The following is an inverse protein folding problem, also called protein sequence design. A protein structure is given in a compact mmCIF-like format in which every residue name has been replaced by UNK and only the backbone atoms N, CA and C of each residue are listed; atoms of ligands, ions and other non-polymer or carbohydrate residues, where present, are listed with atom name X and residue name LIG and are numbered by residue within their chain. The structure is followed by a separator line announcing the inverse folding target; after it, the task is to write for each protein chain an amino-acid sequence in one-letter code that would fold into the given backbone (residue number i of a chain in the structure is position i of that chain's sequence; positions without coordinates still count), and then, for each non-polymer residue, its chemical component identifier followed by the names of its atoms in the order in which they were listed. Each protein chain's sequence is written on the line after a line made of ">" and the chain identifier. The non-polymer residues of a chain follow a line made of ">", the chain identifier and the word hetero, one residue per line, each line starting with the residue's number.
data_IF_249097598702
#
_entry.id   IF_249097598702
#
_cell.length_a   1.000
_cell.length_b   1.000
_cell.length_c   1.000
_cell.angle_alpha   90.00
_cell.angle_beta   90.00
_cell.angle_gamma   90.00
#
_symmetry.space_group_name_H-M   'P 1'
#
loop_
_entity.id
_entity.type
_entity.pdbx_description
1 polymer ?
#
# COMPACT_ATOMS: atom_id res chain seq x y z
N UNK A 1 -5.03 1.02 -4.84
CA UNK A 1 -3.38 1.50 -5.06
C UNK A 1 -2.91 0.13 -5.88
N UNK A 2 -1.51 0.43 -6.66
CA UNK A 2 -0.42 -1.14 -7.19
C UNK A 2 0.52 -0.38 -6.11
N UNK A 3 0.97 -1.90 -5.20
CA UNK A 3 2.19 -1.89 -4.77
C UNK A 3 3.16 -2.73 -5.38
N UNK A 4 4.65 -2.54 -6.01
CA UNK A 4 5.71 -2.65 -6.65
C UNK A 4 6.49 -3.30 -5.99
N UNK A 5 7.18 -4.53 -5.95
CA UNK A 5 7.76 -4.87 -4.97
C UNK A 5 9.20 -5.56 -6.07
N UNK A 6 9.98 -5.96 -5.32
CA UNK A 6 11.42 -6.81 -5.82
C UNK A 6 11.70 -7.88 -5.26
N UNK A 7 11.81 -9.16 -5.80
CA UNK A 7 12.67 -10.65 -5.02
C UNK A 7 13.49 -10.38 -4.14
N UNK A 8 13.70 -10.76 -3.22
CA UNK A 8 14.76 -11.01 -2.23
C UNK A 8 16.40 -10.68 -2.89
N UNK A 9 16.22 -11.52 -4.06
CA UNK A 9 17.26 -11.48 -4.75
C UNK A 9 17.84 -10.33 -5.95
N UNK A 10 16.74 -9.21 -5.79
CA UNK A 10 16.83 -8.46 -6.69
C UNK A 10 16.33 -8.34 -8.08
N UNK A 11 15.96 -9.55 -9.15
CA UNK A 11 15.94 -9.95 -10.30
C UNK A 11 14.44 -10.19 -10.73
N UNK A 12 13.39 -10.12 -10.21
CA UNK A 12 12.12 -10.45 -9.96
C UNK A 12 11.19 -9.42 -9.67
N UNK A 13 10.92 -8.14 -10.46
CA UNK A 13 9.96 -7.45 -9.73
C UNK A 13 8.14 -7.93 -10.01
N UNK A 14 7.65 -7.64 -9.17
CA UNK A 14 6.34 -7.59 -9.00
C UNK A 14 5.20 -6.52 -9.02
N UNK A 15 4.18 -6.42 -9.42
CA UNK A 15 3.13 -5.53 -8.78
C UNK A 15 1.81 -6.03 -8.87
N UNK A 16 0.78 -5.58 -7.66
CA UNK A 16 0.19 -6.09 -7.12
C UNK A 16 -1.50 -4.72 -6.96
N UNK A 17 -2.45 -5.20 -7.40
CA UNK A 17 -3.42 -4.29 -6.99
C UNK A 17 -4.08 -4.79 -5.92
N UNK A 18 -4.14 -3.57 -4.46
CA UNK A 18 -4.58 -3.76 -3.81
C UNK A 18 -5.03 -2.97 -2.33
N UNK A 19 -6.52 -3.11 -1.84
CA UNK A 19 -7.37 -2.41 -0.66
C UNK A 19 -6.24 -1.62 -0.15
N UNK A 20 -6.34 -0.17 0.23
CA UNK A 20 -5.47 0.38 1.11
C UNK A 20 -6.19 1.71 1.76
N UNK A 21 -5.89 1.88 3.37
CA UNK A 21 -6.36 3.17 3.99
C UNK A 21 -5.18 3.90 4.43
N UNK A 22 -5.30 5.31 4.72
CA UNK A 22 -4.42 6.39 4.90
C UNK A 22 -4.77 6.09 6.31
N UNK A 23 -3.65 6.54 7.26
CA UNK A 23 -3.65 6.90 8.78
C UNK A 23 -3.75 8.40 8.87
N UNK A 24 -3.61 9.19 9.96
CA UNK A 24 -3.38 10.69 10.17
C UNK A 24 -2.27 11.60 9.74
N UNK A 25 -0.99 10.00 9.85
CA UNK A 25 0.27 10.58 9.70
C UNK A 25 0.79 10.16 8.05
N UNK A 26 -0.40 9.93 7.44
CA UNK A 26 0.07 9.77 5.61
C UNK A 26 0.91 8.50 5.25
N UNK A 27 0.73 7.33 6.71
CA UNK A 27 1.15 6.12 6.26
C UNK A 27 0.14 5.30 5.55
N UNK A 28 0.39 4.60 4.03
CA UNK A 28 -0.76 3.91 3.70
C UNK A 28 -0.57 2.07 4.75
N UNK A 29 -1.91 1.44 4.88
CA UNK A 29 -2.53 0.49 5.37
C UNK A 29 -2.69 -0.31 4.60
N UNK A 30 -2.28 -1.81 4.01
CA UNK A 30 -2.86 -3.01 3.56
C UNK A 30 -2.75 -4.07 3.96
N UNK A 31 -3.63 -5.03 3.11
CA UNK A 31 -3.91 -6.23 3.87
C UNK A 31 -3.83 -7.00 2.71
N UNK A 32 -2.50 -8.15 3.16
CA UNK A 32 -2.34 -9.26 1.55
C UNK A 32 -1.97 -10.73 2.65
N UNK A 33 -1.73 -11.60 1.63
CA UNK A 33 -1.62 -12.83 2.26
C UNK A 33 0.18 -12.97 2.41
N UNK A 34 0.42 -13.04 3.54
CA UNK A 34 1.55 -13.51 3.76
C UNK A 34 2.60 -14.31 2.27
N UNK A 35 1.72 -15.01 1.94
CA UNK A 35 2.71 -16.03 1.16
C UNK A 35 2.18 -15.45 -0.38
N UNK A 36 1.98 -14.31 -0.37
CA UNK A 36 1.40 -13.80 -1.59
C UNK A 36 2.95 -13.23 -2.23
N UNK A 37 3.19 -12.71 -3.56
CA UNK A 37 4.84 -12.88 -3.96
C UNK A 37 5.43 -11.44 -3.61
N UNK A 38 4.21 -10.62 -3.00
CA UNK A 38 4.70 -8.86 -2.62
C UNK A 38 4.62 -9.13 -0.87
N UNK A 39 4.17 -10.38 -0.66
CA UNK A 39 3.97 -10.50 0.71
C UNK A 39 5.22 -11.15 1.04
N UNK A 40 6.10 -12.66 0.76
CA UNK A 40 7.06 -12.56 0.34
C UNK A 40 8.36 -11.94 0.11
N UNK A 41 8.29 -10.77 -0.94
CA UNK A 41 9.02 -9.81 -1.00
C UNK A 41 9.24 -9.09 -0.44
N UNK A 42 7.99 -8.61 0.69
CA UNK A 42 8.02 -7.56 1.77
C UNK A 42 9.21 -8.15 2.89
N UNK A 43 8.37 -9.61 3.44
CA UNK A 43 9.22 -10.30 4.43
C UNK A 43 8.66 -9.34 5.51
N UNK A 44 9.78 -9.29 6.67
CA UNK A 44 9.86 -7.88 7.47
C UNK A 44 9.57 -6.79 6.99
N UNK A 45 10.49 -6.55 6.26
CA UNK A 45 10.46 -5.23 5.84
C UNK A 45 11.15 -5.19 4.08
N UNK A 46 10.85 -4.01 3.24
CA UNK A 46 11.04 -3.66 2.08
C UNK A 46 11.70 -2.36 1.40
N UNK A 47 11.56 -1.71 0.81
CA UNK A 47 11.17 -1.18 -0.25
C UNK A 47 10.42 -1.30 -1.00
N UNK A 48 9.51 -0.32 -1.17
CA UNK A 48 8.60 -0.61 -2.28
C UNK A 48 8.38 0.88 -2.95
N UNK A 49 7.66 0.69 -4.43
CA UNK A 49 6.93 1.72 -5.03
C UNK A 49 5.64 1.81 -4.98
N UNK A 50 4.75 2.65 -4.87
CA UNK A 50 3.26 2.53 -5.45
C UNK A 50 2.33 3.44 -6.17
N UNK A 51 1.78 3.31 -6.72
CA UNK A 51 0.83 4.19 -7.61
C UNK A 51 -0.52 4.25 -7.10
N UNK A 52 -1.15 4.96 -7.13
CA UNK A 52 -2.36 5.96 -7.05
C UNK A 52 -2.94 6.58 -8.26
N UNK A 53 -3.74 5.53 -9.05
CA UNK A 53 -4.29 6.67 -10.55
C UNK A 53 -6.11 6.07 -10.62
N UNK A 54 -7.15 6.41 -11.38
CA UNK A 54 -8.33 6.17 -11.64
C UNK A 54 -7.80 5.68 -12.61
N UNK A 55 -8.76 5.32 -13.67
CA UNK A 55 -9.09 4.76 -15.46
C UNK A 55 -9.25 6.31 -15.67
N UNK A 56 -8.60 7.01 -17.10
CA UNK A 56 -9.38 8.10 -17.78
C UNK A 56 -9.28 7.68 -19.25
N UNK A 57 -10.06 8.30 -19.95
CA UNK A 57 -10.08 8.01 -21.26
C UNK A 57 -9.65 9.30 -22.21
N UNK A 58 -8.88 10.48 -21.07
CA UNK A 58 -8.41 11.19 -22.07
C UNK A 58 -6.67 11.62 -21.13
N UNK A 59 -5.56 11.75 -21.92
CA UNK A 59 -4.46 12.22 -21.18
C UNK A 59 -4.41 13.10 -20.37
N UNK A 60 -5.27 14.38 -20.94
CA UNK A 60 -5.63 15.43 -20.18
C UNK A 60 -6.14 15.83 -19.00
N UNK A 61 -6.96 14.33 -18.51
CA UNK A 61 -7.44 14.42 -17.01
C UNK A 61 -6.38 13.30 -16.09
N UNK A 62 -5.31 12.99 -17.16
CA UNK A 62 -4.58 12.51 -15.54
C UNK A 62 -4.26 12.61 -14.50
N UNK A 63 -4.50 11.84 -13.93
CA UNK A 63 -4.06 12.34 -12.31
C UNK A 63 -3.37 10.96 -11.38
N UNK A 64 -2.64 10.85 -11.10
CA UNK A 64 -1.97 10.10 -10.09
C UNK A 64 -0.67 10.41 -8.89
N UNK A 65 -0.96 9.86 -7.76
CA UNK A 65 0.74 9.53 -6.97
C UNK A 65 1.61 8.78 -7.27
N UNK A 66 2.67 8.74 -7.50
CA UNK A 66 3.86 7.97 -7.27
C UNK A 66 4.49 7.89 -5.40
N UNK A 67 4.49 6.89 -5.14
CA UNK A 67 4.63 6.93 -4.15
C UNK A 67 6.16 5.97 -3.81
N UNK A 68 7.17 6.16 -3.36
CA UNK A 68 8.44 5.46 -2.60
C UNK A 68 8.43 5.26 -1.19
N UNK A 69 8.65 4.68 -0.82
CA UNK A 69 8.67 3.99 1.00
C UNK A 69 9.25 2.40 1.10
N UNK A 70 9.31 2.28 2.25
CA UNK A 70 9.32 1.23 3.04
C UNK A 70 7.66 0.36 3.36
N UNK A 71 7.83 -0.47 2.83
CA UNK A 71 6.43 -1.33 3.80
C UNK A 71 7.05 -2.65 4.58
N UNK A 72 6.64 -2.54 5.71
CA UNK A 72 6.72 -2.94 6.69
C UNK A 72 5.78 -3.69 7.32
N UNK A 73 5.92 -5.46 7.31
CA UNK A 73 4.74 -6.23 7.98
C UNK A 73 4.55 -5.73 9.84
N UNK A 74 3.33 -5.68 10.16
CA UNK A 74 2.93 -4.88 11.77
C UNK A 74 2.66 -6.48 12.25
N UNK A 75 3.16 -6.58 13.52
CA UNK A 75 2.75 -7.00 14.96
C UNK A 75 2.09 -6.09 16.01
N UNK A 76 1.82 -7.43 16.85
CA UNK A 76 1.45 -6.61 18.25
C UNK A 76 0.35 -5.50 18.36
N UNK A 77 0.65 -4.75 18.97
CA UNK A 77 -0.15 -3.10 19.26
C UNK A 77 -0.22 -2.38 18.04
N UNK A 78 1.11 -2.51 17.11
CA UNK A 78 1.06 -1.60 16.14
C UNK A 78 0.07 -2.40 14.81
N UNK A 79 0.04 -3.74 14.87
CA UNK A 79 -0.91 -4.39 13.71
C UNK A 79 -2.53 -4.63 14.44
N UNK A 80 -2.13 -4.08 15.45
CA UNK A 80 -4.11 -3.85 15.89
C UNK A 80 -4.25 -2.21 15.57
N UNK A 81 -3.66 -1.41 15.75
CA UNK A 81 -3.98 -0.05 15.58
C UNK A 81 -4.10 0.25 13.65
N UNK A 82 -2.69 -0.79 12.86
CA UNK A 82 -3.08 -0.44 11.69
C UNK A 82 -4.84 -1.03 11.29
N UNK A 83 -5.11 -2.24 12.10
CA UNK A 83 -6.22 -3.00 11.13
C UNK A 83 -7.34 -1.91 11.85
N UNK A 84 -6.86 -1.23 12.77
CA UNK A 84 -8.53 -0.31 13.06
C UNK A 84 -9.08 0.79 12.32
N UNK A 85 -7.42 1.47 11.67
CA UNK A 85 -7.47 2.46 10.85
C UNK A 85 -8.27 1.65 9.31
N UNK A 86 -7.89 0.71 9.29
CA UNK A 86 -8.36 -0.20 7.79
C UNK A 86 -10.04 -0.82 7.89
N UNK A 87 -10.24 -1.24 8.80
CA UNK A 87 -11.98 -1.61 9.39
C UNK A 87 -12.56 -0.14 9.08
N UNK A 88 -12.01 0.74 9.91
CA UNK A 88 -12.59 1.94 9.32
C UNK A 88 -12.87 2.59 7.74
N UNK A 89 -12.28 2.56 7.19
CA UNK A 89 -12.61 2.80 5.81
C UNK A 89 -12.98 1.53 5.37
N UNK A 90 -12.99 -0.25 5.59
CA UNK A 90 -13.49 -0.85 4.82
C UNK A 90 -14.19 -1.63 5.98
N UNK A 91 -15.39 -1.67 6.30
CA UNK A 91 -16.36 -2.09 6.98
C UNK A 91 -16.28 -3.22 6.78
N UNK A 92 -16.46 -3.74 5.40
CA UNK A 92 -16.92 -5.41 5.33
C UNK A 92 -15.75 -6.25 5.90
N UNK A 93 -14.65 -5.96 5.65
CA UNK A 93 -13.58 -6.86 6.56
C UNK A 93 -13.60 -7.41 8.08
N UNK A 94 -13.99 -6.54 9.07
CA UNK A 94 -14.56 -6.94 10.12
C UNK A 94 -15.52 -8.63 9.87
N UNK A 95 -16.72 -8.78 8.93
CA UNK A 95 -17.41 -9.91 8.87
C UNK A 95 -16.49 -10.36 8.37
N UNK A 96 -15.57 -10.66 7.12
CA UNK A 96 -14.82 -11.18 6.75
C UNK A 96 -13.64 -12.09 7.96
N UNK A 97 -13.24 -10.98 8.71
CA UNK A 97 -12.69 -11.64 9.33
C UNK A 97 -13.02 -12.42 10.66
N UNK A 98 -13.96 -12.54 10.93
CA UNK A 98 -15.10 -12.98 11.75
C UNK A 98 -15.56 -14.05 11.26
N UNK A 99 -15.72 -14.52 10.19
CA UNK A 99 -16.20 -15.44 9.74
C UNK A 99 -15.64 -16.83 9.35
N UNK A 100 -15.59 -18.23 10.25
CA UNK A 100 -15.37 -19.61 10.16
C UNK A 100 -15.10 -20.06 8.89
N UNK A 101 -15.35 -19.69 7.52
CA UNK A 101 -14.71 -20.19 6.71
C UNK A 101 -13.46 -19.33 6.13
N UNK A 102 -13.22 -18.14 6.38
CA UNK A 102 -12.10 -17.60 6.76
C UNK A 102 -10.98 -18.13 7.57
N UNK A 103 -11.09 -18.61 8.38
CA UNK A 103 -10.03 -18.89 9.18
C UNK A 103 -8.76 -19.05 8.68
N UNK A 104 -8.51 -20.25 7.85
CA UNK A 104 -7.24 -20.32 7.09
C UNK A 104 -6.48 -19.26 6.47
N UNK A 105 -7.66 -18.62 6.05
CA UNK A 105 -7.00 -16.83 5.10
C UNK A 105 -6.46 -16.06 5.84
N UNK A 106 -7.50 -16.10 7.10
CA UNK A 106 -6.77 -15.08 8.28
C UNK A 106 -6.01 -15.46 8.93
N UNK A 107 -5.41 -16.50 9.61
CA UNK A 107 -4.13 -17.03 9.59
C UNK A 107 -3.19 -16.74 8.81
N UNK A 108 -3.23 -16.57 7.23
CA UNK A 108 -1.89 -16.34 6.44
C UNK A 108 -1.87 -14.74 6.65
N UNK A 109 -3.38 -13.82 6.92
CA UNK A 109 -3.48 -12.47 6.29
C UNK A 109 -1.86 -11.58 7.55
N UNK A 110 -1.65 -10.91 6.47
CA UNK A 110 -0.22 -10.04 6.81
C UNK A 110 -1.08 -8.60 7.13
N UNK A 111 -0.92 -7.92 8.00
CA UNK A 111 -0.98 -6.56 8.19
C UNK A 111 0.33 -5.49 7.33
N UNK A 112 0.23 -4.97 6.67
CA UNK A 112 1.32 -4.15 5.43
C UNK A 112 0.96 -2.40 6.15
N UNK A 113 1.97 -2.03 6.87
CA UNK A 113 2.23 -0.69 6.52
C UNK A 113 3.60 0.28 6.01
N UNK A 114 2.71 1.16 4.77
CA UNK A 114 4.12 1.89 4.32
C UNK A 114 4.41 3.23 4.81
N UNK A 115 5.58 3.24 4.75
CA UNK A 115 5.96 4.61 5.28
C UNK A 115 6.62 5.18 4.33
N UNK A 116 6.19 6.45 3.58
CA UNK A 116 6.36 6.95 2.60
C UNK A 116 7.29 7.74 2.88
N UNK A 117 8.53 7.89 1.87
CA UNK A 117 9.98 8.87 1.81
C UNK A 117 10.22 9.90 1.07
N UNK A 118 9.03 9.57 -0.38
CA UNK A 118 9.06 10.55 -1.33
C UNK A 118 7.89 10.10 -2.26
N UNK A 119 7.11 11.29 -2.22
CA UNK A 119 6.25 11.32 -2.99
C UNK A 119 5.95 12.19 -4.72
N UNK A 120 5.45 11.85 -5.88
CA UNK A 120 5.17 12.66 -7.24
C UNK A 120 3.73 12.28 -7.43
N UNK A 121 3.47 13.96 -7.21
CA UNK A 121 2.14 13.76 -8.27
C UNK A 121 1.99 14.48 -9.20
N UNK A 122 1.01 14.14 -10.38
CA UNK A 122 1.02 14.32 -11.70
C UNK A 122 -0.40 14.72 -11.82
N UNK A 123 -0.87 15.76 -12.43
CA UNK A 123 -1.92 16.59 -12.90
C UNK A 123 -1.88 17.25 -14.23
N UNK A 124 -2.33 16.39 -15.30
CA UNK A 124 -2.22 16.83 -16.50
C UNK A 124 -3.10 18.25 -16.90
N UNK A 125 -4.60 18.22 -16.06
CA UNK A 125 -5.34 19.13 -15.74
C UNK A 125 -4.98 20.88 -15.36
N UNK A 126 -3.76 20.77 -14.95
CA UNK A 126 -2.77 21.77 -14.76
C UNK A 126 -1.59 22.28 -15.99
N UNK A 127 -1.43 21.33 -16.92
CA UNK A 127 -0.91 21.66 -18.10
C UNK A 127 -0.07 20.16 -18.38
N UNK A 128 0.24 19.92 -19.58
CA UNK A 128 1.02 18.85 -20.11
C UNK A 128 2.40 18.42 -19.45
N UNK A 129 2.12 17.16 -18.61
CA UNK A 129 3.03 16.51 -17.90
C UNK A 129 3.76 16.91 -16.60
N UNK A 130 2.27 18.01 -15.67
CA UNK A 130 2.68 18.40 -15.17
C UNK A 130 3.12 17.39 -13.38
N UNK A 131 4.34 17.85 -13.23
CA UNK A 131 5.11 16.64 -11.95
C UNK A 131 5.29 17.39 -11.05
N UNK A 132 4.86 17.43 -9.44
CA UNK A 132 4.94 18.14 -8.34
C UNK A 132 6.07 17.27 -7.52
N UNK A 133 7.34 17.28 -7.20
CA UNK A 133 7.80 16.03 -6.21
C UNK A 133 8.26 16.26 -4.75
N UNK A 134 7.21 15.37 -3.75
CA UNK A 134 7.64 16.00 -2.31
C UNK A 134 8.88 15.02 -1.74
N UNK A 135 9.54 15.34 -1.47
CA UNK A 135 10.17 14.49 0.05
C UNK A 135 9.56 14.49 1.55
N UNK A 136 9.31 13.42 1.77
CA UNK A 136 8.31 13.79 2.89
C UNK A 136 9.45 13.06 4.19
N UNK A 137 9.85 14.02 4.87
CA UNK A 137 10.64 13.31 6.25
C UNK A 137 9.80 12.42 6.95
N UNK A 138 10.65 11.24 6.83
CA UNK A 138 10.25 10.11 7.98
C UNK A 138 10.94 10.30 9.07
N UNK A 139 9.81 10.97 10.01
CA UNK A 139 9.70 10.84 11.82
C UNK A 139 10.67 10.07 12.33
N UNK A 140 11.65 10.40 12.97
CA UNK A 140 12.31 9.50 13.87
C UNK A 140 11.48 8.13 14.22
#
# INVERSE_FOLDING_TARGET
>A
MTVATVSPEGNAPHAASVFYAVDDDLRLVFLSKRSSSHGTHIGDKAPVAITVSEGYENWEEIQGVQIWGEARRLSGAARAAALLVYVKQFPFVSSLLAHPRHAEMVRDLGVYRVEPARAAFTDNRTGAFGREVLELKVGP
#
